data_IF_294594597789
#
_entry.id   IF_294594597789
#
_cell.length_a   1.000
_cell.length_b   1.000
_cell.length_c   1.000
_cell.angle_alpha   90.00
_cell.angle_beta   90.00
_cell.angle_gamma   90.00
#
_symmetry.space_group_name_H-M   'P 1'
#
loop_
_entity.id
_entity.type
_entity.pdbx_description
1 polymer ?
#
# COMPACT_ATOMS: atom_id res chain seq x y z
N UNK A 1 -17.26 15.41 -34.40
CA UNK A 1 -17.22 15.32 -32.82
C UNK A 1 -16.66 14.53 -31.90
N UNK A 2 -15.70 13.89 -31.92
CA UNK A 2 -15.68 12.62 -30.81
C UNK A 2 -15.43 12.54 -29.94
N UNK A 3 -16.72 12.35 -29.20
CA UNK A 3 -16.85 12.52 -27.58
C UNK A 3 -15.54 11.85 -27.05
N UNK A 4 -14.30 12.61 -26.74
CA UNK A 4 -13.28 11.30 -25.95
C UNK A 4 -14.02 11.46 -24.60
N UNK A 5 -14.41 10.11 -24.60
CA UNK A 5 -14.48 9.56 -23.00
C UNK A 5 -13.00 8.95 -22.83
N UNK A 6 -12.38 10.20 -21.77
CA UNK A 6 -11.26 9.65 -21.14
C UNK A 6 -11.51 8.92 -20.41
N UNK A 7 -11.19 7.88 -20.18
CA UNK A 7 -11.48 6.43 -19.91
C UNK A 7 -10.73 6.96 -17.93
N UNK A 8 -11.84 6.87 -16.85
CA UNK A 8 -11.18 7.34 -16.03
C UNK A 8 -10.80 5.99 -14.98
N UNK A 9 -9.01 5.60 -15.37
CA UNK A 9 -8.94 4.25 -14.64
C UNK A 9 -9.18 4.46 -13.59
N UNK A 10 -10.34 4.38 -12.60
CA UNK A 10 -10.29 4.52 -11.13
C UNK A 10 -9.92 3.14 -10.61
N UNK A 11 -8.66 3.11 -10.08
CA UNK A 11 -7.86 1.92 -9.45
C UNK A 11 -8.79 1.16 -8.93
N UNK A 12 -9.41 -0.16 -8.23
CA UNK A 12 -10.75 -0.28 -7.96
C UNK A 12 -10.16 -0.60 -6.05
N UNK A 13 -9.51 0.05 -6.33
CA UNK A 13 -9.24 0.37 -4.26
C UNK A 13 -9.45 1.83 -4.40
N UNK A 14 -10.04 2.86 -5.07
CA UNK A 14 -9.96 4.09 -4.99
C UNK A 14 -11.32 4.15 -4.72
N UNK A 15 -12.75 2.98 -4.80
CA UNK A 15 -13.93 3.29 -4.57
C UNK A 15 -13.75 3.03 -2.70
N UNK A 16 -13.46 4.44 -2.84
CA UNK A 16 -13.36 4.97 -0.74
C UNK A 16 -15.14 4.78 -0.71
N UNK A 17 -15.84 3.49 0.02
CA UNK A 17 -17.18 3.38 0.33
C UNK A 17 -16.91 3.91 1.52
N UNK A 18 -17.85 4.77 2.28
CA UNK A 18 -17.84 5.60 3.63
C UNK A 18 -18.76 4.45 4.67
N UNK A 19 -17.54 3.56 5.57
CA UNK A 19 -18.26 2.71 6.53
C UNK A 19 -19.43 3.86 7.07
N UNK A 20 -20.41 3.17 7.40
CA UNK A 20 -21.68 3.81 8.23
C UNK A 20 -20.90 3.65 10.19
N UNK A 21 -20.32 3.36 10.33
CA UNK A 21 -19.49 2.93 11.83
C UNK A 21 -19.00 4.77 11.89
N UNK A 22 -19.12 5.11 12.55
CA UNK A 22 -19.14 6.33 13.24
C UNK A 22 -17.12 6.07 13.91
N UNK A 23 -16.27 6.48 13.12
CA UNK A 23 -14.52 6.33 14.04
C UNK A 23 -13.86 5.16 12.96
N UNK A 24 -14.52 4.52 11.88
CA UNK A 24 -13.68 3.38 10.99
C UNK A 24 -13.26 4.64 9.90
N UNK A 25 -12.54 5.53 9.30
CA UNK A 25 -12.21 5.90 7.67
C UNK A 25 -11.57 4.18 7.16
N UNK A 26 -12.42 3.98 6.44
CA UNK A 26 -11.36 2.70 5.43
C UNK A 26 -10.31 3.67 4.43
N UNK A 27 -9.34 3.56 5.58
CA UNK A 27 -8.09 4.17 5.00
C UNK A 27 -8.01 3.55 3.43
N UNK A 28 -7.76 4.49 2.44
CA UNK A 28 -7.60 4.15 0.93
C UNK A 28 -6.01 3.70 1.37
N UNK A 29 -5.96 2.14 1.34
CA UNK A 29 -4.61 1.50 1.64
C UNK A 29 -3.49 2.04 0.62
N UNK A 30 -3.74 2.70 -0.58
CA UNK A 30 -3.16 2.93 -1.60
C UNK A 30 -2.66 4.17 -1.32
N UNK A 31 -3.26 5.39 -0.89
CA UNK A 31 -2.67 6.72 0.36
C UNK A 31 -2.52 6.36 1.00
N UNK A 32 -2.04 5.59 2.04
CA UNK A 32 -1.33 5.14 3.30
C UNK A 32 -0.06 4.64 2.71
N UNK A 33 -0.21 3.66 1.33
CA UNK A 33 1.39 3.30 0.71
C UNK A 33 1.78 4.36 -0.14
N UNK A 34 1.37 5.37 -0.46
CA UNK A 34 2.35 6.56 -0.57
C UNK A 34 2.48 7.15 0.05
N UNK A 35 2.12 7.37 1.18
CA UNK A 35 2.86 8.17 1.98
C UNK A 35 3.65 7.56 2.46
N UNK A 36 3.48 6.18 3.22
CA UNK A 36 4.71 5.37 3.85
C UNK A 36 6.12 5.64 2.84
N UNK A 37 5.46 4.92 1.74
CA UNK A 37 7.06 4.79 0.69
C UNK A 37 7.38 5.82 -0.11
N UNK A 38 6.68 6.80 -0.01
CA UNK A 38 7.38 8.80 -0.24
C UNK A 38 7.79 8.60 1.18
N UNK A 39 8.05 8.43 2.26
CA UNK A 39 8.80 8.81 3.76
C UNK A 39 9.66 7.87 3.75
N UNK A 40 9.48 6.31 3.53
CA UNK A 40 10.53 5.20 3.55
C UNK A 40 11.87 5.41 2.63
N UNK A 41 11.76 6.49 1.16
CA UNK A 41 12.53 6.41 0.55
C UNK A 41 13.13 8.21 0.87
N UNK A 42 13.07 8.78 1.70
CA UNK A 42 13.54 9.91 2.29
C UNK A 42 14.70 9.39 2.82
N UNK A 43 16.01 10.20 3.29
CA UNK A 43 16.93 10.10 3.86
C UNK A 43 16.35 10.80 5.59
N UNK A 44 15.61 11.37 5.83
CA UNK A 44 14.76 12.15 7.03
C UNK A 44 14.20 10.71 7.61
N UNK A 45 13.68 9.92 7.33
CA UNK A 45 13.01 8.39 7.87
C UNK A 45 13.28 7.38 7.39
N UNK A 46 14.10 7.16 8.39
CA UNK A 46 15.07 5.78 8.72
C UNK A 46 14.40 4.52 8.94
N UNK A 47 13.28 4.99 10.24
CA UNK A 47 12.39 4.16 10.33
C UNK A 47 11.12 4.15 9.48
N UNK A 48 10.20 4.65 8.45
CA UNK A 48 10.11 4.12 7.74
C UNK A 48 10.41 3.42 6.42
N UNK A 49 11.90 3.65 6.28
CA UNK A 49 12.39 2.97 5.60
C UNK A 49 12.40 0.94 5.95
N UNK A 50 13.26 1.54 7.07
CA UNK A 50 12.79 -0.35 7.89
C UNK A 50 11.46 -0.79 7.88
N UNK A 51 10.45 -0.09 7.96
CA UNK A 51 9.13 -0.63 7.66
C UNK A 51 8.43 -0.70 6.61
N UNK A 52 9.07 -0.38 5.64
CA UNK A 52 8.40 -0.74 4.14
C UNK A 52 9.28 -2.28 4.07
N UNK A 53 10.93 -2.19 4.25
CA UNK A 53 11.61 -3.27 3.86
C UNK A 53 11.12 -4.35 4.54
N UNK A 54 10.64 -3.98 5.67
CA UNK A 54 10.36 -5.60 6.75
C UNK A 54 8.75 -5.84 6.26
N UNK A 55 8.03 -5.38 5.61
CA UNK A 55 6.33 -5.34 5.33
C UNK A 55 6.74 -6.07 3.88
N UNK A 56 7.76 -5.88 2.91
CA UNK A 56 8.22 -6.16 1.71
C UNK A 56 8.76 -7.94 1.99
N UNK A 57 9.86 -7.80 2.88
CA UNK A 57 9.48 -9.22 3.53
C UNK A 57 9.18 -10.39 4.17
N UNK A 58 8.00 -9.96 5.09
CA UNK A 58 6.72 -10.66 5.32
C UNK A 58 5.78 -11.35 4.09
N UNK A 59 5.66 -10.70 3.20
CA UNK A 59 4.93 -11.17 1.66
C UNK A 59 5.49 -11.82 1.36
N UNK A 60 7.14 -11.99 1.26
CA UNK A 60 7.49 -13.03 0.35
C UNK A 60 8.36 -12.80 -0.32
N UNK A 61 8.46 -11.38 -0.75
CA UNK A 61 9.26 -10.89 -1.96
C UNK A 61 10.93 -11.48 -1.32
N UNK A 62 11.68 -11.74 -2.67
CA UNK A 62 12.74 -12.19 -2.79
C UNK A 62 13.91 -10.74 -2.60
N UNK A 63 14.49 -10.90 -1.69
CA UNK A 63 15.59 -9.82 -1.01
C UNK A 63 16.04 -8.86 -2.24
N UNK A 64 16.56 -9.66 -3.17
CA UNK A 64 17.48 -9.36 -4.04
C UNK A 64 16.08 -8.27 -5.30
N UNK A 65 14.83 -8.79 -5.41
CA UNK A 65 14.08 -7.87 -5.47
C UNK A 65 13.36 -6.59 -5.31
N UNK A 66 13.35 -6.65 -3.99
CA UNK A 66 13.26 -5.34 -3.01
C UNK A 66 14.12 -4.45 -3.39
N UNK A 67 15.61 -5.26 -3.45
CA UNK A 67 17.01 -4.08 -3.80
C UNK A 67 16.94 -3.56 -4.94
N UNK A 68 16.53 -4.70 -6.05
CA UNK A 68 16.37 -3.47 -7.26
C UNK A 68 15.03 -3.02 -7.83
N UNK A 69 13.80 -3.30 -6.79
CA UNK A 69 12.96 -1.78 -6.78
C UNK A 69 13.76 -0.58 -6.51
N UNK A 70 14.31 -0.54 -5.48
CA UNK A 70 14.79 0.52 -4.49
C UNK A 70 15.58 1.24 -5.49
N UNK A 71 16.50 0.35 -6.24
CA UNK A 71 17.54 0.82 -7.62
C UNK A 71 16.76 1.64 -8.72
N UNK A 72 15.47 0.74 -8.83
CA UNK A 72 15.28 1.47 -10.06
C UNK A 72 14.68 2.82 -9.80
N UNK A 73 13.92 2.65 -8.68
CA UNK A 73 12.90 4.28 -7.78
C UNK A 73 14.09 5.14 -7.93
N UNK A 74 15.43 4.83 -7.00
CA UNK A 74 16.50 5.77 -7.42
C UNK A 74 17.52 6.53 -8.43
N UNK A 75 16.87 5.77 -9.55
CA UNK A 75 17.17 5.68 -11.40
C UNK A 75 15.85 6.84 -11.93
N UNK A 76 14.90 7.14 -10.88
CA UNK A 76 13.80 7.53 -11.44
C UNK A 76 12.52 6.90 -11.91
N UNK A 77 12.37 5.29 -12.08
CA UNK A 77 11.66 4.87 -12.93
C UNK A 77 10.19 5.05 -11.95
N UNK A 78 9.38 5.80 -12.26
CA UNK A 78 8.10 5.93 -12.00
C UNK A 78 7.26 4.48 -12.02
N UNK A 79 7.72 3.62 -12.70
CA UNK A 79 6.61 2.47 -12.75
C UNK A 79 7.21 1.63 -11.63
N UNK A 80 9.06 1.49 -10.97
CA UNK A 80 9.27 0.95 -9.81
C UNK A 80 8.38 1.52 -8.73
N UNK A 81 8.53 2.56 -8.72
CA UNK A 81 7.51 3.51 -7.81
C UNK A 81 6.26 2.52 -7.29
N UNK A 82 5.50 2.76 -8.36
CA UNK A 82 4.06 2.64 -8.79
C UNK A 82 3.86 1.15 -7.90
N UNK A 83 4.48 0.36 -8.51
CA UNK A 83 5.03 -0.87 -8.02
C UNK A 83 4.92 -1.57 -6.37
N UNK A 84 5.70 -0.64 -6.02
CA UNK A 84 6.37 -0.60 -4.56
C UNK A 84 5.46 -0.40 -3.84
N UNK A 85 4.50 1.00 -4.13
CA UNK A 85 3.20 1.17 -3.55
C UNK A 85 2.32 -0.08 -3.94
N UNK A 86 2.01 -0.21 -4.71
CA UNK A 86 1.36 -1.87 -5.03
C UNK A 86 0.99 -2.37 -3.99
N UNK A 87 2.75 -3.04 -3.92
CA UNK A 87 3.00 -4.16 -2.96
C UNK A 87 2.60 -3.91 -1.77
N UNK A 88 2.89 -2.32 -1.10
CA UNK A 88 2.58 -2.05 0.25
C UNK A 88 1.35 -1.91 0.26
N UNK A 89 0.27 -1.17 -0.53
CA UNK A 89 -1.08 -1.22 -0.34
C UNK A 89 -1.97 -2.92 0.06
N UNK A 90 -0.97 -3.89 -1.37
CA UNK A 90 -2.04 -4.97 -0.64
C UNK A 90 -1.14 -5.88 0.52
N UNK A 91 -0.13 -5.59 1.03
CA UNK A 91 0.01 -6.08 2.38
C UNK A 91 -0.62 -5.79 3.50
N UNK A 92 -1.17 -4.03 3.39
CA UNK A 92 -1.85 -3.41 3.85
C UNK A 92 -3.23 -3.87 4.49
N UNK A 93 -3.65 -4.11 3.51
CA UNK A 93 -5.16 -4.80 2.99
C UNK A 93 -5.25 -6.17 3.59
N UNK A 94 -3.98 -6.80 3.13
CA UNK A 94 -4.05 -8.22 3.92
C UNK A 94 -3.45 -8.40 5.18
N UNK A 95 -3.10 -7.32 6.17
CA UNK A 95 -3.06 -7.13 7.29
C UNK A 95 -4.31 -7.08 8.20
N UNK A 96 -4.86 -6.15 7.75
CA UNK A 96 -6.15 -5.24 7.80
C UNK A 96 -7.24 -6.48 8.15
N UNK A 97 -7.34 -7.72 6.74
CA UNK A 97 -8.30 -8.76 7.15
C UNK A 97 -7.60 -9.52 8.38
N UNK A 98 -6.47 -10.05 8.13
CA UNK A 98 -6.01 -10.42 9.46
C UNK A 98 -6.38 -10.33 11.09
N UNK A 99 -6.36 -8.93 11.33
CA UNK A 99 -6.71 -8.24 12.55
C UNK A 99 -8.37 -8.73 12.71
N UNK A 100 -9.11 -8.21 11.59
CA UNK A 100 -10.15 -8.27 11.66
C UNK A 100 -11.06 -9.91 11.97
N UNK A 101 -10.57 -10.59 11.18
CA UNK A 101 -10.29 -11.82 11.47
C UNK A 101 -10.40 -12.37 13.15
N UNK A 102 -9.17 -12.52 13.84
CA UNK A 102 -9.27 -12.40 15.36
C UNK A 102 -10.14 -11.53 16.21
N UNK A 103 -10.90 -10.61 15.68
CA UNK A 103 -11.34 -9.73 16.57
C UNK A 103 -12.93 -10.65 16.58
N UNK A 104 -13.11 -11.45 15.21
CA UNK A 104 -14.35 -12.30 15.33
C UNK A 104 -14.16 -13.29 16.40
N UNK A 105 -13.41 -13.95 16.76
CA UNK A 105 -13.03 -14.96 17.33
C UNK A 105 -13.18 -15.01 19.10
N UNK A 106 -12.80 -13.49 19.23
CA UNK A 106 -12.61 -12.75 20.73
C UNK A 106 -14.64 -12.76 21.57
N UNK A 107 -15.46 -12.47 20.58
CA UNK A 107 -16.36 -12.08 21.41
C UNK A 107 -17.74 -13.52 21.11
N UNK A 108 -17.47 -14.78 21.63
CA UNK A 108 -18.18 -15.76 21.39
C UNK A 108 -17.74 -16.82 22.93
N UNK A 109 -17.31 -16.01 23.69
CA UNK A 109 -16.68 -16.70 25.03
C UNK A 109 -17.88 -16.22 26.14
#
# INVERSE_FOLDING_TARGET
MLNEARASFMHPLALVETSGESGVLLFNAFALAEDLVVAALSHEHPEENWRVVLILHETGLPVAHIQELFNEIRLGNRQALLRLIEYIADALVDEADELSGEQHETETC
#
